data_IF_471439991150
#
_entry.id   IF_471439991150
#
_cell.length_a   1.000
_cell.length_b   1.000
_cell.length_c   1.000
_cell.angle_alpha   90.00
_cell.angle_beta   90.00
_cell.angle_gamma   90.00
#
_symmetry.space_group_name_H-M   'P 1'
#
loop_
_entity.id
_entity.type
_entity.pdbx_description
1 polymer ?
#
# COMPACT_ATOMS: atom_id res chain seq x y z
N UNK A 1 -5.29 -3.50 -0.87
CA UNK A 1 -4.31 -4.70 -1.34
C UNK A 1 -3.21 -4.69 -2.13
N UNK A 2 -2.11 -5.01 -1.74
CA UNK A 2 -1.09 -4.53 -2.64
C UNK A 2 -0.18 -6.02 -3.22
N UNK A 3 -0.44 -5.68 -4.08
CA UNK A 3 0.69 -6.92 -4.98
C UNK A 3 2.39 -7.08 -5.17
N UNK A 4 3.15 -7.75 -4.46
CA UNK A 4 4.16 -7.24 -4.95
C UNK A 4 4.50 -7.97 -6.51
N UNK A 5 5.12 -7.13 -6.86
CA UNK A 5 5.90 -7.24 -8.49
C UNK A 5 7.21 -7.24 -8.76
N UNK A 6 7.89 -8.17 -9.35
CA UNK A 6 9.41 -8.38 -9.78
C UNK A 6 9.33 -8.43 -11.29
N UNK A 7 10.84 -7.69 -12.04
CA UNK A 7 10.61 -7.25 -12.98
C UNK A 7 12.06 -7.60 -13.28
N UNK A 8 12.10 -8.90 -14.27
CA UNK A 8 13.83 -9.39 -14.77
C UNK A 8 14.52 -8.84 -15.76
N UNK A 9 13.92 -8.07 -16.50
CA UNK A 9 14.11 -7.10 -17.75
C UNK A 9 14.73 -6.06 -17.67
N UNK A 10 16.24 -5.71 -18.09
CA UNK A 10 16.84 -4.85 -17.99
C UNK A 10 16.36 -3.46 -18.44
N UNK A 11 14.96 -3.41 -19.24
CA UNK A 11 14.69 -2.05 -19.54
C UNK A 11 13.45 -1.94 -19.37
N UNK A 12 12.33 -2.51 -18.64
CA UNK A 12 11.76 -2.74 -18.19
C UNK A 12 11.87 -1.88 -16.41
N UNK A 13 12.74 -2.81 -16.23
CA UNK A 13 13.30 -2.02 -15.02
C UNK A 13 13.74 -0.73 -15.20
N UNK A 14 14.20 -0.42 -15.90
CA UNK A 14 14.59 1.35 -16.45
C UNK A 14 13.64 2.18 -15.98
N UNK A 15 12.42 1.30 -16.83
CA UNK A 15 11.23 1.93 -17.36
C UNK A 15 10.32 2.46 -15.40
N UNK A 16 10.95 1.15 -14.53
CA UNK A 16 9.92 1.03 -13.21
C UNK A 16 10.81 1.98 -12.28
N UNK A 17 11.96 2.25 -12.67
CA UNK A 17 12.91 2.57 -11.59
C UNK A 17 13.45 4.51 -11.93
N UNK A 18 12.78 5.01 -13.25
CA UNK A 18 12.69 6.29 -13.72
C UNK A 18 11.93 6.77 -14.15
N UNK A 19 11.31 6.30 -14.95
CA UNK A 19 9.90 6.63 -15.36
C UNK A 19 8.53 6.71 -15.16
N UNK A 20 8.38 5.42 -14.72
CA UNK A 20 6.84 5.47 -13.64
C UNK A 20 6.82 6.27 -12.41
N UNK A 21 5.99 6.72 -12.39
CA UNK A 21 5.43 7.81 -10.95
C UNK A 21 4.49 6.85 -9.95
N UNK A 22 4.62 7.25 -8.77
CA UNK A 22 3.24 6.83 -8.09
C UNK A 22 1.87 7.17 -8.43
N UNK A 23 1.15 6.60 -8.60
CA UNK A 23 -0.65 7.05 -9.17
C UNK A 23 -0.78 7.20 -10.74
N UNK A 24 0.56 6.28 -11.71
CA UNK A 24 0.19 5.76 -12.95
C UNK A 24 -0.51 4.63 -12.74
N UNK A 25 -1.71 4.79 -13.67
CA UNK A 25 -2.22 3.61 -14.03
C UNK A 25 -1.70 3.10 -15.16
N UNK A 26 -1.92 1.34 -14.64
CA UNK A 26 -0.91 0.97 -15.68
C UNK A 26 -1.75 -0.74 -15.22
N UNK A 27 -1.46 -1.44 -17.07
CA UNK A 27 -2.09 -2.14 -17.31
C UNK A 27 -0.45 -3.35 -17.03
N UNK A 28 -0.29 -4.44 -15.97
CA UNK A 28 0.36 -5.17 -15.44
C UNK A 28 0.08 -6.91 -16.08
N UNK A 29 0.75 -7.03 -17.51
CA UNK A 29 0.50 -8.67 -17.45
C UNK A 29 1.92 -9.41 -16.92
N UNK A 30 2.01 -10.67 -16.82
CA UNK A 30 2.66 -11.45 -16.02
C UNK A 30 2.13 -12.78 -15.55
N UNK A 31 2.89 -13.98 -14.82
CA UNK A 31 2.82 -14.62 -14.02
C UNK A 31 3.09 -14.83 -12.76
N UNK A 32 2.07 -15.00 -11.94
CA UNK A 32 1.53 -14.94 -10.64
C UNK A 32 2.25 -16.56 -9.93
N UNK A 33 2.97 -16.17 -8.98
CA UNK A 33 3.80 -17.36 -8.09
C UNK A 33 3.12 -17.25 -6.83
N UNK A 34 2.39 -18.22 -6.83
CA UNK A 34 1.83 -18.84 -5.80
C UNK A 34 2.62 -18.90 -4.27
N UNK A 35 2.67 -18.71 -3.16
CA UNK A 35 3.08 -19.36 -1.85
C UNK A 35 2.60 -20.55 -2.06
N UNK A 36 4.48 -21.17 -1.44
CA UNK A 36 4.25 -22.68 -1.28
C UNK A 36 4.23 -22.73 -0.06
N UNK A 37 4.50 -21.91 0.97
CA UNK A 37 4.22 -22.09 2.47
C UNK A 37 3.22 -20.67 2.68
N UNK A 38 2.59 -20.57 4.04
CA UNK A 38 1.93 -19.73 4.96
C UNK A 38 2.75 -18.30 4.69
N UNK A 39 4.18 -18.42 4.86
CA UNK A 39 5.13 -17.14 5.06
C UNK A 39 5.71 -16.54 3.62
N UNK A 40 5.58 -17.23 2.90
CA UNK A 40 5.80 -16.64 1.15
C UNK A 40 5.09 -15.78 0.57
N UNK A 41 5.74 -14.73 0.39
CA UNK A 41 4.20 -14.03 -0.07
C UNK A 41 3.85 -14.60 -1.80
N UNK A 42 2.74 -14.30 -2.26
CA UNK A 42 2.40 -14.15 -3.73
C UNK A 42 3.04 -12.89 -3.96
N UNK A 43 3.44 -13.05 -5.74
CA UNK A 43 4.19 -12.02 -6.16
C UNK A 43 4.06 -12.67 -7.84
N UNK A 44 4.02 -11.25 -8.63
CA UNK A 44 3.50 -11.16 -9.60
C UNK A 44 4.91 -11.22 -10.75
N UNK A 45 5.48 -12.08 -11.63
CA UNK A 45 6.37 -12.15 -12.35
C UNK A 45 6.14 -11.00 -13.33
N UNK A 46 6.70 -10.41 -13.63
CA UNK A 46 6.11 -8.92 -14.86
C UNK A 46 7.13 -9.29 -15.94
N UNK A 47 5.75 -9.82 -16.96
CA UNK A 47 6.27 -9.95 -19.16
C UNK A 47 6.36 -8.72 -19.72
N UNK A 48 5.20 -7.60 -19.43
CA UNK A 48 4.72 -6.89 -20.17
C UNK A 48 3.96 -5.33 -18.84
N UNK A 49 4.56 -4.77 -19.32
CA UNK A 49 4.36 -3.24 -18.46
C UNK A 49 3.57 -2.07 -19.22
N UNK A 50 2.64 -1.76 -19.65
CA UNK A 50 1.83 -0.19 -20.50
C UNK A 50 1.33 0.47 -19.09
N UNK A 51 2.01 1.64 -19.47
CA UNK A 51 1.26 3.00 -19.05
C UNK A 51 -0.30 3.23 -19.71
N UNK A 52 -1.33 3.06 -19.26
CA UNK A 52 -2.33 3.30 -19.78
C UNK A 52 -2.95 4.61 -19.23
N UNK A 53 -2.68 5.65 -18.20
CA UNK A 53 -3.26 7.07 -18.09
C UNK A 53 -2.09 7.48 -17.11
N UNK A 54 -1.21 8.57 -17.19
CA UNK A 54 0.03 9.04 -16.53
C UNK A 54 -0.88 9.83 -14.77
N UNK A 55 0.27 9.66 -13.65
CA UNK A 55 -0.75 10.45 -12.61
C UNK A 55 -0.73 11.70 -13.15
N UNK A 56 -1.62 12.16 -12.32
CA UNK A 56 -2.35 13.75 -12.67
C UNK A 56 -0.85 14.30 -12.42
N UNK A 57 -0.32 15.35 -13.05
CA UNK A 57 0.34 16.64 -12.45
C UNK A 57 -0.49 17.88 -11.69
N UNK A 58 0.13 17.25 -10.05
CA UNK A 58 -0.26 18.58 -9.91
C UNK A 58 1.21 19.37 -9.33
N UNK A 59 0.70 20.31 -9.84
CA UNK A 59 1.55 21.95 -9.36
C UNK A 59 2.06 22.61 -8.12
N UNK A 60 2.14 21.76 -7.16
CA UNK A 60 2.18 21.45 -5.65
C UNK A 60 2.19 20.36 -5.31
N UNK A 61 3.65 20.34 -4.56
CA UNK A 61 3.66 19.05 -4.15
C UNK A 61 2.79 18.69 -3.07
N UNK A 62 2.05 17.66 -2.81
CA UNK A 62 1.18 16.77 -1.62
C UNK A 62 2.19 16.60 -0.99
N UNK A 63 2.57 17.83 0.15
CA UNK A 63 3.42 16.98 1.70
C UNK A 63 2.27 16.38 2.19
N UNK A 64 1.01 15.78 1.98
CA UNK A 64 0.04 15.03 2.49
C UNK A 64 -0.65 14.16 1.62
N UNK A 65 -0.88 12.69 1.92
CA UNK A 65 -1.42 12.13 1.58
C UNK A 65 -2.07 11.03 2.20
N UNK A 66 -3.31 10.67 1.96
CA UNK A 66 -4.46 9.82 2.30
C UNK A 66 -4.56 8.15 1.58
N UNK A 67 -3.82 7.42 2.46
CA UNK A 67 -3.39 5.69 1.71
C UNK A 67 -4.70 5.30 2.51
N UNK A 68 -4.75 3.92 1.97
CA UNK A 68 -5.57 3.15 2.26
C UNK A 68 -5.00 1.53 2.73
N UNK A 69 -5.53 0.69 3.86
CA UNK A 69 -5.01 -0.78 4.40
C UNK A 69 -6.16 -1.19 4.67
N UNK A 70 -7.15 -1.89 3.93
CA UNK A 70 -8.00 -2.78 4.01
C UNK A 70 -9.28 -1.92 4.47
N UNK A 71 -9.89 -1.85 5.57
CA UNK A 71 -10.78 -0.74 6.16
C UNK A 71 -10.50 0.14 7.14
N UNK A 72 -8.99 0.43 6.63
CA UNK A 72 -8.20 1.83 7.51
C UNK A 72 -8.16 3.03 6.87
N UNK A 73 -8.09 3.75 7.29
CA UNK A 73 -7.60 5.23 6.38
C UNK A 73 -6.42 5.83 7.16
N UNK A 74 -5.32 6.03 6.41
CA UNK A 74 -4.50 6.98 6.97
C UNK A 74 -3.58 8.13 6.44
N UNK A 75 -3.55 8.86 7.50
CA UNK A 75 -2.76 9.95 6.38
C UNK A 75 -0.95 10.12 6.67
N UNK A 76 -0.91 10.09 5.70
CA UNK A 76 0.73 10.79 5.89
C UNK A 76 1.30 11.72 5.64
N UNK A 77 2.35 12.91 6.29
CA UNK A 77 2.70 14.18 6.11
C UNK A 77 4.47 14.34 6.17
N UNK A 78 4.42 14.56 5.09
CA UNK A 78 6.04 15.29 4.91
C UNK A 78 6.76 15.95 5.92
N UNK A 79 5.71 16.69 6.57
CA UNK A 79 6.19 17.77 7.66
C UNK A 79 5.72 17.05 9.01
N UNK A 80 5.60 15.82 8.73
CA UNK A 80 5.74 14.39 10.34
C UNK A 80 5.54 12.87 9.85
N UNK A 81 6.43 12.68 11.33
CA UNK A 81 6.33 11.06 10.98
C UNK A 81 5.47 10.25 11.62
N UNK A 82 4.11 11.69 12.26
CA UNK A 82 3.23 10.72 12.80
C UNK A 82 2.11 10.86 11.88
N UNK A 83 1.76 9.21 11.99
CA UNK A 83 0.15 8.64 10.90
C UNK A 83 -0.81 8.89 11.68
N UNK A 84 -2.00 9.47 11.95
CA UNK A 84 -3.02 9.02 12.18
C UNK A 84 -4.28 8.75 11.29
N UNK A 85 -5.15 7.24 12.14
CA UNK A 85 -5.73 6.54 11.64
C UNK A 85 -7.05 6.12 11.74
N UNK A 86 -7.90 6.17 10.50
CA UNK A 86 -9.34 5.99 10.79
C UNK A 86 -9.28 4.55 10.11
N UNK A 87 -10.69 4.38 10.67
CA UNK A 87 -11.84 3.53 9.76
C UNK A 87 -12.29 4.62 9.01
N UNK A 88 -12.79 3.57 7.09
CA UNK A 88 -13.64 4.08 6.63
C UNK A 88 -14.60 4.83 6.59
N UNK A 89 -15.56 4.53 8.25
CA UNK A 89 -16.58 5.15 8.13
C UNK A 89 -16.45 6.24 9.23
N UNK A 90 -14.90 6.52 9.17
CA UNK A 90 -14.55 7.83 10.56
C UNK A 90 -14.34 7.94 11.42
N UNK A 91 -14.61 6.49 12.06
CA UNK A 91 -14.13 6.10 13.36
C UNK A 91 -12.79 5.80 13.90
N UNK A 92 -12.34 6.55 14.80
CA UNK A 92 -10.80 6.93 15.07
C UNK A 92 -10.11 5.56 15.62
N UNK A 93 -8.78 5.28 15.26
CA UNK A 93 -7.69 3.82 15.50
C UNK A 93 -6.95 4.34 16.04
N UNK A 94 -6.15 5.48 15.98
CA UNK A 94 -4.91 5.92 16.63
C UNK A 94 -4.07 6.87 15.63
N UNK A 95 -2.72 6.77 16.63
CA UNK A 95 -1.71 7.33 15.66
C UNK A 95 -0.25 6.71 15.79
N UNK A 96 0.08 6.16 14.75
CA UNK A 96 1.31 5.76 14.73
C UNK A 96 2.58 6.26 14.38
N UNK A 97 3.68 6.37 15.56
CA UNK A 97 4.44 7.28 15.82
C UNK A 97 5.49 7.24 14.49
N UNK A 98 5.54 6.50 13.75
CA UNK A 98 6.34 6.32 12.30
C UNK A 98 5.36 5.54 11.06
N UNK A 99 5.72 6.09 9.82
CA UNK A 99 4.93 5.19 9.12
C UNK A 99 5.01 3.92 9.24
N UNK A 100 6.32 2.78 9.69
CA UNK A 100 6.53 1.95 9.64
C UNK A 100 6.25 1.05 11.26
N UNK A 101 5.71 2.06 11.72
CA UNK A 101 4.85 1.39 13.24
C UNK A 101 3.27 1.08 12.90
N UNK A 102 2.80 1.42 11.57
CA UNK A 102 1.54 1.35 11.01
C UNK A 102 0.84 0.29 11.15
N UNK A 103 1.73 -0.91 10.90
CA UNK A 103 1.14 -2.45 10.98
C UNK A 103 1.04 -3.09 12.06
N UNK A 104 1.71 -2.37 13.18
CA UNK A 104 1.89 -2.64 14.30
C UNK A 104 0.47 -2.06 15.38
N UNK A 105 -0.01 -0.60 15.00
CA UNK A 105 -0.93 -0.25 15.31
C UNK A 105 -2.25 -0.69 14.85
N UNK A 106 -2.43 -1.44 13.48
CA UNK A 106 -3.43 -2.42 12.83
C UNK A 106 -3.76 -3.50 13.35
N UNK A 107 -2.86 -4.33 13.75
CA UNK A 107 -3.14 -5.47 14.36
C UNK A 107 -3.43 -5.62 15.89
N UNK A 108 -2.78 -4.31 16.37
CA UNK A 108 -3.36 -4.31 17.90
C UNK A 108 -5.12 -3.65 17.90
N UNK A 109 -5.47 -2.97 16.78
CA UNK A 109 -6.93 -2.85 16.62
C UNK A 109 -7.53 -3.91 16.53
N UNK A 110 -7.47 -4.39 15.46
CA UNK A 110 -7.82 -5.52 15.19
C UNK A 110 -7.88 -7.07 16.14
N UNK A 111 -7.07 -7.20 17.08
CA UNK A 111 -7.06 -8.21 18.03
C UNK A 111 -8.19 -7.51 19.27
N UNK A 112 -7.89 -6.53 19.22
CA UNK A 112 -8.99 -6.07 20.63
C UNK A 112 -10.55 -5.70 19.96
N UNK A 113 -10.58 -5.57 18.66
CA UNK A 113 -11.96 -6.19 17.78
C UNK A 113 -12.50 -7.86 18.14
N UNK A 114 -11.22 -8.43 17.66
CA UNK A 114 -11.69 -9.63 17.70
C UNK A 114 -11.85 -10.39 19.23
N UNK A 115 -10.99 -9.92 20.05
CA UNK A 115 -10.71 -10.16 21.61
C UNK A 115 -12.59 -10.09 22.58
N UNK A 116 -12.89 -8.65 21.44
CA UNK A 116 -14.22 -8.46 21.83
C UNK A 116 -15.74 -8.86 21.33
N UNK A 117 -15.65 -9.88 20.35
CA UNK A 117 -16.40 -11.15 19.96
C UNK A 117 -16.63 -12.39 20.87
N UNK A 118 -16.56 -12.57 21.76
CA UNK A 118 -17.83 -13.21 22.44
C UNK A 118 -18.04 -12.49 23.47
N UNK A 119 -19.13 -12.30 24.19
CA UNK A 119 -20.34 -12.09 24.90
C UNK A 119 -22.27 -12.15 24.85
N UNK A 120 -22.42 -13.38 24.75
CA UNK A 120 -24.03 -12.97 24.36
C UNK A 120 -24.74 -11.83 25.01
#
# INVERSE_FOLDING_TARGET
>A
MILPCSVADPQMAHQALHELVPGDQMRVTGYLRLPRTPHEPMWLVVTELTLLQPAPTFTEAFTAMLERYGPYVCYTDADTDQVPVWTEDGTWVGVAGTPAGLGQLLEACEQRHGAGGEQP
#
